data_IF_558183595340
#
_entry.id   IF_558183595340
#
_cell.length_a   1.000
_cell.length_b   1.000
_cell.length_c   1.000
_cell.angle_alpha   90.00
_cell.angle_beta   90.00
_cell.angle_gamma   90.00
#
_symmetry.space_group_name_H-M   'P 1'
#
loop_
_entity.id
_entity.type
_entity.pdbx_description
1 polymer ?
#
# COMPACT_ATOMS: atom_id res chain seq x y z
N UNK A 1 -36.39 41.45 -44.65
CA UNK A 1 -35.28 42.76 -45.33
C UNK A 1 -34.15 42.96 -44.20
N UNK A 2 -33.30 43.41 -44.43
CA UNK A 2 -31.80 43.89 -43.90
C UNK A 2 -31.72 44.93 -42.87
N UNK A 3 -32.04 45.46 -41.62
CA UNK A 3 -30.20 45.81 -41.77
C UNK A 3 -29.70 45.78 -40.01
N UNK A 4 -28.09 45.50 -40.27
CA UNK A 4 -27.56 45.64 -39.63
C UNK A 4 -27.13 46.93 -39.07
N UNK A 5 -26.63 47.31 -37.46
CA UNK A 5 -25.95 48.49 -37.64
C UNK A 5 -24.96 48.17 -36.27
N UNK A 6 -23.85 48.40 -36.61
CA UNK A 6 -22.56 48.29 -35.87
C UNK A 6 -22.53 49.86 -35.33
N UNK A 7 -22.12 50.11 -34.11
CA UNK A 7 -21.35 51.46 -33.86
C UNK A 7 -20.39 51.45 -33.03
N UNK A 8 -19.49 51.59 -32.37
CA UNK A 8 -17.95 51.17 -32.02
C UNK A 8 -17.89 52.65 -31.03
N UNK A 9 -17.01 52.28 -29.84
CA UNK A 9 -16.10 53.02 -28.83
C UNK A 9 -16.68 54.56 -28.86
N UNK A 10 -16.46 54.71 -27.19
CA UNK A 10 -14.75 56.02 -26.97
C UNK A 10 -14.95 55.93 -25.54
N UNK A 11 -14.02 55.98 -24.88
CA UNK A 11 -13.39 56.15 -23.87
C UNK A 11 -13.35 57.95 -23.08
N UNK A 12 -13.10 57.77 -21.93
CA UNK A 12 -13.03 59.21 -20.92
C UNK A 12 -12.06 58.48 -20.01
N UNK A 13 -11.14 59.01 -19.52
CA UNK A 13 -10.74 59.07 -18.50
C UNK A 13 -10.27 60.77 -17.85
N UNK A 14 -10.74 60.91 -16.43
CA UNK A 14 -10.32 61.91 -16.11
C UNK A 14 -9.26 61.24 -14.10
N UNK A 15 -8.38 62.03 -14.25
CA UNK A 15 -6.93 61.95 -13.27
C UNK A 15 -7.73 63.27 -12.35
N UNK A 16 -6.74 63.07 -10.99
CA UNK A 16 -6.67 64.10 -10.02
C UNK A 16 -7.89 64.43 -9.27
N UNK A 17 -7.09 63.89 -7.66
CA UNK A 17 -5.89 63.98 -6.81
C UNK A 17 -5.78 63.79 -5.51
N UNK A 18 -4.69 63.56 -4.59
CA UNK A 18 -4.11 64.03 -3.61
C UNK A 18 -4.59 64.03 -2.16
N UNK A 19 -5.18 63.38 -1.17
CA UNK A 19 -4.38 63.84 -0.48
C UNK A 19 -3.23 62.22 0.63
N UNK A 20 -1.91 62.58 0.97
CA UNK A 20 -1.25 61.71 1.33
C UNK A 20 -1.74 62.01 3.46
N UNK A 21 -1.66 61.41 4.43
CA UNK A 21 -0.93 61.53 5.52
C UNK A 21 -1.10 60.44 5.96
N UNK A 22 -0.17 59.44 6.78
CA UNK A 22 0.11 58.16 7.41
C UNK A 22 -0.28 58.00 8.81
N UNK A 23 -0.22 56.95 9.03
CA UNK A 23 -0.33 56.25 10.86
C UNK A 23 -1.88 55.66 10.97
N UNK A 24 -2.55 54.56 11.27
CA UNK A 24 -1.19 53.79 12.31
C UNK A 24 -2.01 52.55 12.41
N UNK A 25 -1.51 51.24 12.21
CA UNK A 25 -1.34 49.77 12.62
C UNK A 25 -2.29 49.26 13.49
N UNK A 26 -3.69 48.65 12.92
CA UNK A 26 -4.28 47.39 13.95
C UNK A 26 -4.18 46.01 12.96
N UNK A 27 -3.03 45.36 13.42
CA UNK A 27 -3.73 43.61 13.38
C UNK A 27 -4.45 43.13 13.73
N UNK A 28 -5.35 42.88 12.85
CA UNK A 28 -6.57 41.87 13.32
C UNK A 28 -6.40 40.73 12.76
N UNK A 29 -6.44 39.32 13.43
CA UNK A 29 -6.00 37.92 13.07
C UNK A 29 -7.17 37.50 12.23
N UNK A 30 -6.82 36.88 11.13
CA UNK A 30 -7.81 36.32 10.04
C UNK A 30 -7.36 34.84 11.03
N UNK A 31 -8.62 34.43 11.55
CA UNK A 31 -8.84 33.12 11.68
C UNK A 31 -8.51 32.02 10.28
N UNK A 32 -7.55 31.07 10.52
CA UNK A 32 -6.88 30.50 9.51
C UNK A 32 -7.57 29.42 10.03
N UNK A 33 -8.95 28.65 9.37
CA UNK A 33 -9.49 27.20 9.40
C UNK A 33 -8.37 25.99 9.62
N UNK A 34 -8.15 25.63 10.36
CA UNK A 34 -7.47 24.56 11.00
C UNK A 34 -7.97 23.10 10.18
N UNK A 35 -7.75 22.90 9.07
CA UNK A 35 -7.99 21.87 8.28
C UNK A 35 -7.23 21.04 8.94
N UNK A 36 -7.36 19.99 9.70
CA UNK A 36 -6.67 19.05 10.79
C UNK A 36 -6.18 18.27 9.48
N UNK A 37 -4.40 18.49 9.21
CA UNK A 37 -3.34 18.00 8.47
C UNK A 37 -3.31 16.41 8.96
N UNK A 38 -3.85 15.52 8.64
CA UNK A 38 -3.81 13.74 9.79
C UNK A 38 -2.20 14.19 9.76
N UNK A 39 -1.61 14.08 10.84
CA UNK A 39 -0.26 13.77 11.29
C UNK A 39 0.08 12.41 10.25
N UNK A 40 0.79 12.52 8.99
CA UNK A 40 1.46 11.11 8.89
C UNK A 40 2.69 10.66 9.48
N UNK A 41 1.77 9.63 10.24
CA UNK A 41 3.29 9.19 11.46
C UNK A 41 4.27 8.71 10.58
N UNK A 42 5.70 8.64 10.71
CA UNK A 42 6.88 8.39 9.98
C UNK A 42 6.99 7.00 9.70
N UNK A 43 7.21 7.00 8.63
CA UNK A 43 6.75 5.74 7.83
C UNK A 43 8.06 4.75 8.75
N UNK A 44 7.13 3.68 8.88
CA UNK A 44 7.95 2.47 10.13
C UNK A 44 9.02 1.74 8.79
N UNK A 45 10.60 2.30 8.90
CA UNK A 45 11.01 2.39 7.99
C UNK A 45 11.70 0.50 8.02
N UNK A 46 12.46 0.05 7.35
CA UNK A 46 13.14 -1.14 7.74
C UNK A 46 14.42 -1.14 8.46
N UNK A 47 14.44 -1.64 9.41
CA UNK A 47 15.29 -1.81 10.97
C UNK A 47 16.09 -2.84 10.85
N UNK A 48 17.46 -2.94 10.50
CA UNK A 48 18.79 -3.48 10.51
C UNK A 48 19.22 -3.69 12.58
N UNK A 49 18.77 -4.79 13.04
CA UNK A 49 19.26 -4.79 14.19
C UNK A 49 19.76 -6.42 14.61
N UNK A 50 21.14 -6.66 14.74
CA UNK A 50 21.98 -7.44 14.70
C UNK A 50 21.74 -8.01 13.68
N UNK A 51 21.57 -9.75 13.79
CA UNK A 51 21.51 -10.37 12.50
C UNK A 51 20.21 -10.63 11.61
N UNK A 52 19.44 -9.82 11.81
CA UNK A 52 17.92 -9.67 11.87
C UNK A 52 17.55 -8.14 10.79
N UNK A 53 16.53 -8.14 10.05
CA UNK A 53 15.93 -7.01 9.15
C UNK A 53 14.75 -7.45 9.68
N UNK A 54 14.18 -6.26 10.30
CA UNK A 54 12.90 -6.15 10.69
C UNK A 54 11.74 -5.35 9.52
N UNK A 55 11.30 -6.44 9.42
CA UNK A 55 10.13 -5.72 8.50
C UNK A 55 9.16 -4.60 9.27
N UNK A 56 8.51 -3.57 8.53
CA UNK A 56 7.80 -2.86 9.01
C UNK A 56 6.24 -3.33 9.12
N UNK A 57 5.58 -2.64 10.12
CA UNK A 57 4.10 -3.28 10.44
C UNK A 57 3.84 -2.77 9.57
N UNK A 58 2.45 -3.81 8.55
CA UNK A 58 1.83 -2.90 7.98
C UNK A 58 0.26 -3.61 8.15
N UNK A 59 -0.73 -3.41 7.31
CA UNK A 59 -2.32 -4.03 7.36
C UNK A 59 -2.54 -4.88 6.09
N UNK A 60 -3.33 -5.89 5.97
CA UNK A 60 -3.61 -6.66 4.85
C UNK A 60 -4.96 -6.52 5.22
N UNK A 61 -5.93 -6.07 4.45
CA UNK A 61 -7.36 -6.10 4.23
C UNK A 61 -7.99 -6.83 3.04
N UNK A 62 -8.31 -7.42 3.14
CA UNK A 62 -9.13 -8.57 2.63
C UNK A 62 -10.57 -8.42 2.57
N UNK A 63 -10.89 -8.17 1.39
CA UNK A 63 -12.25 -7.55 0.94
C UNK A 63 -12.74 -9.12 0.38
N UNK A 64 -14.54 -9.51 0.49
CA UNK A 64 -14.61 -10.49 -0.12
C UNK A 64 -16.00 -10.42 -0.78
N UNK A 65 -16.69 -11.40 -1.80
CA UNK A 65 -17.74 -10.68 -2.24
C UNK A 65 -18.94 -12.13 -0.88
N UNK A 66 -19.97 -11.44 -0.97
CA UNK A 66 -21.00 -11.96 0.47
C UNK A 66 -21.20 -13.50 -0.11
N UNK A 67 -20.78 -13.81 -1.51
CA UNK A 67 -21.10 -15.39 -1.61
C UNK A 67 -19.55 -15.79 -1.16
N UNK A 68 -18.49 -15.74 -1.00
CA UNK A 68 -17.37 -16.03 -0.66
C UNK A 68 -17.82 -16.16 1.00
N UNK A 69 -18.01 -15.31 1.27
CA UNK A 69 -18.29 -15.14 2.97
C UNK A 69 -18.72 -16.15 3.55
N UNK A 70 -19.91 -16.56 2.76
CA UNK A 70 -20.99 -17.75 2.83
C UNK A 70 -20.18 -19.19 3.04
N UNK A 71 -19.96 -18.98 1.53
CA UNK A 71 -19.46 -20.47 1.59
C UNK A 71 -18.34 -20.71 2.31
N UNK A 72 -17.23 -19.96 2.59
CA UNK A 72 -16.23 -20.12 3.23
C UNK A 72 -16.79 -20.50 5.25
N UNK A 73 -17.97 -19.36 5.69
CA UNK A 73 -18.38 -20.02 6.81
C UNK A 73 -19.21 -21.54 7.12
N UNK A 74 -19.54 -21.41 5.94
CA UNK A 74 -20.62 -23.10 6.08
C UNK A 74 -19.71 -23.93 6.29
N UNK A 75 -18.83 -23.73 5.25
CA UNK A 75 -17.61 -25.21 4.98
C UNK A 75 -16.74 -24.76 6.57
N UNK A 76 -17.22 -24.05 7.59
CA UNK A 76 -15.75 -23.52 8.63
C UNK A 76 -14.63 -23.66 7.94
N UNK A 77 -13.80 -22.70 7.24
CA UNK A 77 -13.13 -22.19 6.32
C UNK A 77 -12.16 -21.18 7.15
N UNK A 78 -11.03 -21.30 6.29
CA UNK A 78 -9.93 -19.77 6.89
C UNK A 78 -10.12 -19.18 5.90
N UNK A 79 -9.34 -18.26 5.66
CA UNK A 79 -8.29 -17.04 4.81
C UNK A 79 -7.23 -17.45 5.29
N UNK A 80 -6.25 -17.81 4.63
CA UNK A 80 -4.41 -17.38 4.53
C UNK A 80 -4.13 -16.39 3.67
N UNK A 81 -3.16 -15.67 4.04
CA UNK A 81 -2.91 -14.67 3.46
C UNK A 81 -1.25 -15.52 3.95
N UNK A 82 -0.62 -15.84 2.59
CA UNK A 82 0.98 -15.93 2.21
C UNK A 82 1.70 -14.61 2.27
N UNK A 83 2.95 -14.72 2.78
CA UNK A 83 3.81 -13.41 2.17
C UNK A 83 4.81 -14.06 2.10
N UNK A 84 6.13 -13.91 0.79
CA UNK A 84 6.84 -14.40 0.65
C UNK A 84 7.59 -13.01 0.12
N UNK A 85 8.74 -12.91 0.51
CA UNK A 85 9.51 -11.77 1.09
C UNK A 85 10.75 -12.16 0.17
N UNK A 86 11.26 -11.21 -0.89
CA UNK A 86 12.23 -11.84 -1.97
C UNK A 86 13.04 -10.18 -2.33
N UNK A 87 14.26 -10.47 -3.15
CA UNK A 87 14.90 -9.72 -3.84
C UNK A 87 15.65 -9.73 -4.79
N UNK A 88 16.35 -8.72 -5.73
CA UNK A 88 17.20 -9.30 -6.84
C UNK A 88 18.95 -9.09 -6.54
N UNK A 89 19.77 -10.09 -6.97
CA UNK A 89 21.11 -10.09 -6.47
C UNK A 89 21.73 -9.49 -7.78
N UNK A 90 23.09 -9.25 -7.48
CA UNK A 90 23.55 -8.65 -8.93
C UNK A 90 24.52 -9.64 -9.65
N UNK A 91 24.66 -10.48 -9.10
CA UNK A 91 25.08 -11.45 -10.14
C UNK A 91 25.31 -12.86 -9.22
N UNK A 92 24.19 -14.47 -9.47
CA UNK A 92 23.83 -15.66 -8.93
C UNK A 92 24.85 -16.37 -8.92
N UNK A 93 25.70 -16.40 -10.10
CA UNK A 93 26.82 -17.01 -10.33
C UNK A 93 28.02 -16.69 -9.40
N UNK A 94 27.95 -15.42 -8.73
CA UNK A 94 29.27 -15.46 -7.39
C UNK A 94 28.68 -15.64 -6.41
N UNK A 95 27.58 -15.61 -6.37
CA UNK A 95 26.78 -15.90 -4.92
C UNK A 95 27.99 -17.25 -3.61
N UNK A 96 27.56 -17.20 -2.25
CA UNK A 96 28.51 -18.21 -1.89
C UNK A 96 27.38 -19.42 -1.98
N UNK A 97 27.51 -20.87 -2.22
CA UNK A 97 26.29 -21.79 -2.04
C UNK A 97 25.38 -21.68 -0.86
N UNK A 98 25.72 -21.55 0.33
CA UNK A 98 25.02 -21.19 1.20
C UNK A 98 23.83 -19.75 0.89
N UNK A 99 24.20 -19.55 0.10
CA UNK A 99 22.66 -18.36 -0.21
C UNK A 99 22.24 -18.73 -1.98
N UNK A 100 23.22 -19.04 -2.59
CA UNK A 100 22.49 -20.13 -3.96
C UNK A 100 21.43 -20.87 -3.53
N UNK A 101 21.31 -21.83 -2.76
CA UNK A 101 20.54 -22.61 -2.21
C UNK A 101 18.85 -21.76 -1.94
N UNK A 102 18.86 -20.28 -1.63
CA UNK A 102 17.98 -20.03 -1.54
C UNK A 102 17.40 -19.04 -2.39
N UNK A 103 18.05 -19.16 -3.76
CA UNK A 103 17.58 -18.67 -5.47
C UNK A 103 15.99 -19.29 -5.45
N UNK A 104 15.36 -18.52 -5.78
CA UNK A 104 14.00 -19.21 -6.74
C UNK A 104 13.68 -18.45 -7.95
N UNK A 105 12.63 -19.10 -8.41
CA UNK A 105 11.97 -18.46 -9.76
C UNK A 105 12.37 -16.89 -9.80
N UNK A 106 11.49 -16.45 -8.41
CA UNK A 106 11.13 -14.73 -7.96
C UNK A 106 13.01 -14.17 -7.79
N UNK A 107 14.10 -14.50 -7.83
CA UNK A 107 15.05 -13.97 -7.23
C UNK A 107 15.65 -15.21 -5.74
N UNK A 108 16.06 -14.16 -4.99
CA UNK A 108 17.13 -14.47 -3.87
C UNK A 108 15.57 -14.28 -2.85
N UNK A 109 15.37 -15.50 -2.19
CA UNK A 109 14.30 -15.84 -0.84
C UNK A 109 14.78 -15.14 0.05
N UNK A 110 13.59 -14.51 0.67
CA UNK A 110 14.51 -13.76 1.90
C UNK A 110 13.41 -14.07 3.28
N UNK A 111 12.05 -14.86 2.82
CA UNK A 111 11.32 -15.61 3.74
C UNK A 111 9.97 -15.57 3.31
N UNK A 112 9.42 -16.51 3.85
CA UNK A 112 7.80 -16.74 3.75
C UNK A 112 6.94 -16.77 4.77
N UNK A 113 6.02 -16.50 5.15
CA UNK A 113 5.10 -16.06 6.42
C UNK A 113 3.79 -16.61 6.08
N UNK A 114 2.96 -17.06 6.72
CA UNK A 114 1.82 -17.16 6.59
C UNK A 114 1.03 -16.60 7.92
N UNK A 115 -0.30 -16.34 7.38
CA UNK A 115 -0.90 -15.47 8.99
C UNK A 115 -2.69 -16.58 8.36
N UNK A 116 -3.18 -16.98 9.54
CA UNK A 116 -4.62 -17.62 9.19
C UNK A 116 -5.57 -16.63 10.04
N UNK A 117 -6.79 -16.10 9.52
CA UNK A 117 -7.85 -15.68 10.13
C UNK A 117 -8.82 -16.48 10.02
N UNK A 118 -9.45 -17.31 11.31
CA UNK A 118 -10.47 -18.08 11.00
C UNK A 118 -11.50 -17.33 11.28
N UNK A 119 -11.86 -16.00 11.42
CA UNK A 119 -13.23 -15.51 12.29
C UNK A 119 -13.47 -14.87 10.47
N UNK A 120 -13.91 -15.52 9.25
CA UNK A 120 -14.30 -14.79 8.37
C UNK A 120 -15.56 -14.10 7.92
N UNK A 121 -15.37 -12.65 7.16
CA UNK A 121 -16.14 -11.59 7.51
C UNK A 121 -15.99 -11.04 6.08
N UNK A 122 -16.73 -9.85 5.72
CA UNK A 122 -16.75 -9.22 4.54
C UNK A 122 -15.50 -8.37 4.27
N UNK A 123 -15.26 -8.09 5.20
CA UNK A 123 -13.91 -7.23 5.19
C UNK A 123 -12.82 -7.67 6.43
N UNK A 124 -11.54 -8.33 6.28
CA UNK A 124 -11.00 -9.03 6.98
C UNK A 124 -9.48 -8.49 7.04
N UNK A 125 -9.35 -7.81 8.18
CA UNK A 125 -7.95 -7.16 8.53
C UNK A 125 -7.10 -7.90 8.93
N UNK A 126 -5.91 -8.59 8.30
CA UNK A 126 -4.63 -9.06 8.68
C UNK A 126 -3.69 -8.47 9.09
N UNK A 127 -3.08 -8.34 10.45
CA UNK A 127 -2.10 -7.71 11.02
C UNK A 127 -0.95 -8.22 10.84
N UNK A 128 0.12 -7.83 10.07
CA UNK A 128 1.50 -8.06 9.68
C UNK A 128 2.72 -7.02 10.69
N UNK A 129 3.07 -8.35 12.02
CA UNK A 129 3.90 -7.42 12.53
C UNK A 129 4.72 -8.57 13.09
N UNK A 130 6.00 -8.12 13.45
CA UNK A 130 7.42 -8.70 14.50
C UNK A 130 7.43 -9.63 13.14
N UNK A 131 8.12 -9.18 12.25
CA UNK A 131 8.76 -10.06 11.20
C UNK A 131 9.66 -9.62 10.75
N UNK A 132 10.37 -10.63 10.30
CA UNK A 132 12.26 -10.71 10.55
C UNK A 132 12.58 -11.53 9.41
N UNK A 133 13.68 -10.88 8.74
CA UNK A 133 13.93 -12.11 7.69
C UNK A 133 15.37 -11.94 8.05
N UNK A 134 16.18 -12.90 7.44
CA UNK A 134 17.86 -13.03 7.91
C UNK A 134 19.03 -11.89 7.33
N UNK A 135 19.83 -11.23 7.96
CA UNK A 135 20.40 -10.16 7.36
C UNK A 135 21.31 -10.98 6.57
N UNK A 136 22.04 -11.99 7.01
CA UNK A 136 22.97 -12.62 5.78
C UNK A 136 22.29 -13.32 4.45
N UNK A 137 20.86 -12.77 4.28
CA UNK A 137 20.08 -12.72 2.79
C UNK A 137 20.19 -11.45 2.01
N UNK A 138 19.86 -10.68 3.21
CA UNK A 138 19.51 -8.99 2.72
C UNK A 138 20.85 -8.35 2.17
N UNK A 139 21.72 -8.93 2.56
CA UNK A 139 23.35 -8.30 2.40
C UNK A 139 23.72 -8.28 0.89
N UNK A 140 23.07 -9.61 0.10
CA UNK A 140 23.47 -9.59 -0.94
C UNK A 140 22.45 -9.31 -2.14
N UNK A 141 21.00 -7.93 -1.27
CA UNK A 141 20.31 -8.07 -2.35
C UNK A 141 20.68 -6.42 -2.66
N UNK A 142 20.41 -6.42 -3.90
CA UNK A 142 20.80 -4.83 -4.73
C UNK A 142 20.15 -3.77 -4.41
N UNK A 143 20.69 -2.99 -4.27
CA UNK A 143 20.18 -1.29 -3.70
C UNK A 143 19.06 -1.43 -2.20
N UNK A 144 19.41 -2.69 -1.55
CA UNK A 144 18.35 -2.89 -0.67
C UNK A 144 17.02 -2.76 -0.70
N UNK A 145 16.77 -3.67 -1.68
CA UNK A 145 15.22 -3.31 -2.81
C UNK A 145 14.55 -4.73 -2.28
N UNK A 146 14.01 -4.68 -1.24
CA UNK A 146 12.77 -5.82 -0.69
C UNK A 146 12.17 -5.67 -1.49
N UNK A 147 11.11 -6.91 -2.37
CA UNK A 147 9.89 -6.80 -2.77
C UNK A 147 9.18 -7.45 -1.74
N UNK A 148 7.52 -7.94 -1.70
CA UNK A 148 6.68 -8.88 -1.32
C UNK A 148 5.49 -9.56 -2.09
N UNK A 149 5.57 -10.63 -1.89
CA UNK A 149 4.40 -10.94 -3.09
C UNK A 149 3.44 -11.47 -1.49
N UNK A 150 2.04 -11.12 -2.11
CA UNK A 150 1.14 -11.64 -1.04
C UNK A 150 0.21 -12.62 -2.53
N UNK A 151 -0.39 -14.13 -1.82
CA UNK A 151 -0.71 -14.57 -2.07
C UNK A 151 -2.28 -14.99 -1.00
N UNK A 152 -3.36 -14.33 -1.08
CA UNK A 152 -4.39 -15.39 -0.52
C UNK A 152 -5.22 -16.19 -1.05
N UNK A 153 -6.08 -17.35 -0.20
CA UNK A 153 -6.59 -18.76 -0.69
C UNK A 153 -7.43 -19.29 0.53
N UNK A 154 -8.16 -19.87 0.41
CA UNK A 154 -8.86 -20.74 1.44
C UNK A 154 -8.14 -21.74 2.34
N UNK A 155 -8.18 -21.90 3.83
CA UNK A 155 -7.55 -22.67 4.54
C UNK A 155 -7.95 -24.09 4.27
N UNK A 156 -8.71 -24.52 3.35
CA UNK A 156 -9.04 -26.32 2.68
C UNK A 156 -8.95 -27.02 4.26
N UNK A 157 -9.92 -26.56 5.16
CA UNK A 157 -10.44 -27.65 6.03
C UNK A 157 -11.12 -28.46 5.32
N UNK A 158 -12.37 -28.11 5.03
CA UNK A 158 -13.56 -28.82 4.68
C UNK A 158 -13.60 -29.05 2.80
N UNK A 159 -13.26 -28.10 1.69
CA UNK A 159 -12.76 -28.20 0.81
C UNK A 159 -11.19 -28.59 0.36
N UNK A 160 -11.20 -29.27 -0.74
CA UNK A 160 -9.56 -29.75 -1.05
C UNK A 160 -8.83 -28.58 -1.96
N UNK A 161 -9.73 -28.09 -2.54
CA UNK A 161 -9.25 -26.73 -3.25
C UNK A 161 -9.61 -25.42 -2.86
N UNK A 162 -8.61 -24.56 -3.40
CA UNK A 162 -8.90 -23.47 -3.02
C UNK A 162 -10.20 -22.76 -3.45
N UNK A 163 -10.93 -21.83 -2.69
CA UNK A 163 -12.17 -21.74 -2.79
C UNK A 163 -11.70 -19.87 -3.82
N UNK A 164 -11.08 -19.18 -3.58
CA UNK A 164 -11.13 -17.94 -3.73
C UNK A 164 -10.10 -17.62 -4.78
N UNK A 165 -11.02 -16.21 -5.52
CA UNK A 165 -10.45 -15.54 -6.92
C UNK A 165 -9.92 -14.36 -6.06
N UNK A 166 -8.70 -14.09 -5.91
CA UNK A 166 -8.25 -13.34 -4.95
C UNK A 166 -7.34 -11.84 -6.19
N UNK A 167 -7.33 -10.83 -5.44
CA UNK A 167 -6.24 -10.12 -6.14
C UNK A 167 -4.74 -10.21 -5.85
N UNK A 168 -3.91 -9.94 -6.61
CA UNK A 168 -2.68 -10.37 -6.17
C UNK A 168 -2.06 -9.19 -6.20
N UNK A 169 -0.91 -9.03 -5.24
CA UNK A 169 0.06 -7.79 -5.02
C UNK A 169 1.60 -8.68 -4.91
N UNK A 170 2.41 -7.73 -5.52
CA UNK A 170 4.05 -8.35 -5.90
C UNK A 170 4.59 -6.46 -6.04
N UNK A 171 4.98 -5.72 -4.86
CA UNK A 171 5.92 -4.80 -5.31
C UNK A 171 6.79 -4.81 -4.15
N UNK A 172 8.23 -3.79 -4.71
CA UNK A 172 8.64 -3.27 -3.57
C UNK A 172 8.08 -2.68 -2.33
N UNK A 173 8.69 -3.23 -1.02
CA UNK A 173 8.29 -3.22 0.07
C UNK A 173 7.63 -1.50 0.79
N UNK A 174 8.75 -0.65 0.01
CA UNK A 174 8.65 0.70 0.54
C UNK A 174 7.67 1.27 -0.04
N UNK A 175 6.82 0.64 -1.30
CA UNK A 175 5.57 1.07 -1.70
C UNK A 175 4.45 1.28 -0.43
N UNK A 176 4.85 0.23 -0.03
CA UNK A 176 3.27 -0.23 0.93
C UNK A 176 4.05 0.75 1.99
N UNK A 177 5.06 1.29 2.29
CA UNK A 177 5.38 2.16 3.55
C UNK A 177 4.92 3.88 3.26
N UNK A 178 5.12 4.11 2.21
CA UNK A 178 4.90 5.34 1.31
C UNK A 178 2.96 5.92 1.40
N UNK A 179 2.02 4.47 1.20
CA UNK A 179 0.86 4.49 1.02
C UNK A 179 -0.09 4.60 2.27
N UNK A 180 0.87 4.33 3.34
CA UNK A 180 0.25 4.28 4.88
C UNK A 180 0.01 3.10 5.75
N UNK A 181 0.85 2.40 5.00
CA UNK A 181 1.04 0.97 5.37
C UNK A 181 -0.23 -0.35 5.56
N UNK A 182 -1.30 -0.21 4.36
CA UNK A 182 -2.08 -0.56 3.70
C UNK A 182 -2.26 -1.45 2.87
N UNK A 183 -2.40 -2.69 2.69
CA UNK A 183 -2.86 -2.97 1.02
C UNK A 183 -4.11 -4.01 0.89
N UNK A 184 -5.23 -3.46 0.19
CA UNK A 184 -6.16 -3.90 0.08
C UNK A 184 -6.13 -4.56 -0.99
N UNK A 185 -7.12 -5.68 -0.67
CA UNK A 185 -6.79 -7.32 -1.75
C UNK A 185 -8.35 -7.29 -2.12
N UNK A 186 -9.36 -7.16 -3.18
CA UNK A 186 -9.93 -7.79 -3.05
C UNK A 186 -10.50 -8.88 -3.77
N UNK A 187 -11.13 -9.83 -3.41
CA UNK A 187 -11.44 -11.36 -4.09
C UNK A 187 -12.99 -11.80 -3.89
N UNK A 188 -13.39 -12.46 -4.71
CA UNK A 188 -14.88 -13.68 -4.80
C UNK A 188 -14.49 -15.30 -4.85
N UNK A 189 -15.35 -15.91 -5.24
CA UNK A 189 -15.77 -17.63 -5.29
C UNK A 189 -15.13 -17.29 -6.84
N UNK A 190 -14.24 -18.29 -6.91
CA UNK A 190 -13.84 -19.09 -8.28
C UNK A 190 -14.27 -19.44 -9.22
N UNK A 191 -15.77 -19.48 -8.15
CA UNK A 191 -16.57 -19.67 -9.30
C UNK A 191 -17.39 -19.30 -9.53
N UNK A 192 -17.58 -17.85 -9.16
CA UNK A 192 -18.26 -16.69 -9.68
C UNK A 192 -17.38 -15.94 -10.97
N UNK A 193 -16.30 -15.90 -11.48
CA UNK A 193 -15.36 -16.06 -12.48
C UNK A 193 -15.54 -16.74 -13.60
N UNK A 194 -16.26 -17.87 -13.58
CA UNK A 194 -17.01 -18.57 -14.71
C UNK A 194 -17.85 -18.43 -15.18
#
# INVERSE_FOLDING_TARGET
MKTNIVILASIILFFSGCKKTSVDTKKEEVLTDTSSVMQVKPADTIKVKNDKVVIPNFKIVVNLSDAAVKKLQSGKESIIASLFFYGNTADEKTLPPAIKKEIGPNGLKLGDFKIEDKDVHQSNEIEVKNISIPKKLYDFIVDKKIFLNINVFSGRRAFKDNLLDMEFFDSELNEITSKGNVINLNGRLISESE
#
